data_IF_748575512474
#
_entry.id   IF_748575512474
#
_cell.length_a   1.000
_cell.length_b   1.000
_cell.length_c   1.000
_cell.angle_alpha   90.00
_cell.angle_beta   90.00
_cell.angle_gamma   90.00
#
_symmetry.space_group_name_H-M   'P 1'
#
loop_
_entity.id
_entity.type
_entity.pdbx_description
1 polymer ?
#
# COMPACT_ATOMS: atom_id res chain seq x y z
N UNK A 1 -5.30 -24.03 -4.54
CA UNK A 1 -6.06 -22.16 -4.07
C UNK A 1 -4.70 -21.68 -4.24
N UNK A 2 -5.23 -20.60 -4.93
CA UNK A 2 -4.70 -19.33 -5.27
C UNK A 2 -3.87 -18.55 -3.98
N UNK A 3 -2.19 -18.05 -4.16
CA UNK A 3 -1.38 -16.95 -3.54
C UNK A 3 -2.37 -15.18 -3.56
N UNK A 4 -2.35 -15.26 -2.22
CA UNK A 4 -3.28 -13.75 -2.00
C UNK A 4 -2.23 -12.63 -2.57
N UNK A 5 -2.26 -11.99 -3.33
CA UNK A 5 -1.27 -10.99 -4.10
C UNK A 5 -1.60 -9.47 -3.04
N UNK A 6 -0.25 -9.07 -2.91
CA UNK A 6 -0.89 -7.75 -2.05
C UNK A 6 0.58 -6.75 -2.87
N UNK A 7 -0.16 -5.81 -2.88
CA UNK A 7 1.09 -4.19 -2.60
C UNK A 7 1.32 -3.53 -1.88
N UNK A 8 2.34 -3.14 -1.31
CA UNK A 8 2.65 -1.89 -0.41
C UNK A 8 3.03 -0.72 -0.83
N UNK A 9 2.51 0.46 0.05
CA UNK A 9 2.80 1.76 -0.48
C UNK A 9 3.83 2.29 0.88
N UNK A 10 4.87 2.69 0.57
CA UNK A 10 5.89 3.01 1.39
C UNK A 10 7.59 2.05 1.12
N UNK A 11 8.50 2.66 1.78
CA UNK A 11 9.50 2.20 1.57
C UNK A 11 10.55 2.48 3.19
N UNK A 12 9.40 2.42 4.38
CA UNK A 12 10.22 2.17 5.48
C UNK A 12 10.69 1.02 6.27
N UNK A 13 10.32 1.02 6.76
CA UNK A 13 10.82 -0.43 8.19
C UNK A 13 9.40 -1.32 7.82
N UNK A 14 8.70 -0.83 7.74
CA UNK A 14 7.23 -1.25 7.90
C UNK A 14 6.69 -2.16 6.78
N UNK A 15 7.04 -1.10 5.90
CA UNK A 15 7.11 -1.22 4.57
C UNK A 15 7.90 -2.83 3.92
N UNK A 16 9.52 -2.92 4.53
CA UNK A 16 9.81 -3.84 4.56
C UNK A 16 9.74 -5.44 5.45
N UNK A 17 9.16 -4.85 6.38
CA UNK A 17 8.28 -6.33 7.28
C UNK A 17 7.26 -7.07 6.27
N UNK A 18 6.64 -6.10 5.40
CA UNK A 18 5.35 -6.76 4.80
C UNK A 18 6.54 -7.86 3.47
N UNK A 19 7.01 -7.08 3.05
CA UNK A 19 7.95 -8.14 1.77
C UNK A 19 8.38 -9.03 2.57
N UNK A 20 9.00 -8.86 3.72
CA UNK A 20 9.86 -10.30 4.43
C UNK A 20 8.47 -11.01 4.81
N UNK A 21 7.40 -11.06 4.65
CA UNK A 21 6.57 -11.90 5.08
C UNK A 21 6.21 -12.58 3.89
N UNK A 22 5.83 -12.22 2.74
CA UNK A 22 5.78 -12.77 1.57
C UNK A 22 7.17 -13.64 1.04
N UNK A 23 7.96 -13.24 1.55
CA UNK A 23 9.59 -14.13 1.35
C UNK A 23 9.38 -14.97 2.12
N UNK A 24 8.65 -15.22 3.57
CA UNK A 24 8.92 -15.54 4.53
C UNK A 24 7.60 -17.33 4.31
N UNK A 25 6.51 -16.50 3.72
CA UNK A 25 5.40 -17.76 2.99
C UNK A 25 5.18 -17.82 1.82
N UNK A 26 5.46 -17.79 0.53
CA UNK A 26 5.68 -17.77 -0.69
C UNK A 26 4.33 -18.64 -1.16
N UNK A 27 4.36 -19.75 -0.44
CA UNK A 27 2.94 -20.80 -0.71
C UNK A 27 1.65 -19.83 -0.42
N UNK A 28 1.35 -18.44 0.25
CA UNK A 28 0.27 -18.21 0.77
C UNK A 28 0.20 -16.82 0.42
N UNK A 29 1.21 -15.79 -0.19
CA UNK A 29 1.19 -14.87 -0.35
C UNK A 29 2.18 -14.57 -1.61
N UNK A 30 1.94 -13.44 -2.44
CA UNK A 30 2.09 -12.92 -3.31
C UNK A 30 2.78 -11.38 -3.64
N UNK A 31 3.58 -10.93 -3.21
CA UNK A 31 3.99 -9.17 -3.26
C UNK A 31 4.23 -9.01 -4.76
N UNK A 32 3.19 -7.74 -5.19
CA UNK A 32 3.09 -7.89 -6.71
C UNK A 32 4.26 -6.56 -6.71
N UNK A 33 4.15 -5.68 -6.05
CA UNK A 33 5.18 -4.26 -5.90
C UNK A 33 4.77 -3.55 -4.76
N UNK A 34 6.05 -2.69 -4.98
CA UNK A 34 6.04 -1.21 -3.89
C UNK A 34 5.72 -0.35 -4.40
N UNK A 35 5.15 0.77 -4.08
CA UNK A 35 4.84 1.75 -4.69
C UNK A 35 5.71 2.90 -3.99
N UNK A 36 6.77 3.56 -4.39
CA UNK A 36 7.54 4.79 -4.04
C UNK A 36 7.69 5.54 -5.27
N UNK A 37 7.30 6.92 -4.42
CA UNK A 37 7.38 8.06 -5.37
C UNK A 37 8.39 8.78 -5.83
N UNK A 38 9.49 8.72 -5.37
CA UNK A 38 10.94 9.21 -5.81
C UNK A 38 11.80 8.14 -6.23
N UNK A 39 11.97 8.20 -7.48
CA UNK A 39 12.63 6.96 -8.04
C UNK A 39 14.09 6.37 -7.98
N UNK A 40 14.71 7.29 -7.46
CA UNK A 40 16.04 7.25 -6.49
C UNK A 40 15.92 6.39 -5.55
N UNK A 41 15.15 6.96 -4.91
CA UNK A 41 14.77 5.62 -3.83
C UNK A 41 13.98 4.47 -3.86
N UNK A 42 13.52 4.63 -4.44
CA UNK A 42 12.53 3.16 -5.57
C UNK A 42 13.60 2.21 -6.03
N UNK A 43 14.24 2.88 -7.30
CA UNK A 43 15.63 2.11 -7.71
C UNK A 43 16.04 1.65 -6.52
N UNK A 44 16.96 1.96 -5.53
CA UNK A 44 17.71 1.45 -4.38
C UNK A 44 17.36 0.53 -3.56
N UNK A 45 15.69 1.13 -3.13
CA UNK A 45 14.84 -0.48 -3.11
C UNK A 45 14.98 -1.66 -3.55
N UNK A 46 14.78 -1.22 -4.85
CA UNK A 46 14.40 -2.26 -5.83
C UNK A 46 15.30 -3.18 -6.08
N UNK A 47 16.85 -2.46 -6.05
CA UNK A 47 18.19 -3.29 -5.55
C UNK A 47 18.74 -4.08 -4.38
N UNK A 48 17.93 -3.69 -2.92
CA UNK A 48 18.23 -3.84 -2.24
C UNK A 48 17.37 -5.16 -1.97
N UNK A 49 15.78 -4.94 -1.90
CA UNK A 49 15.26 -6.23 -1.68
C UNK A 49 14.67 -7.32 -3.03
N UNK A 50 15.30 -6.87 -4.18
CA UNK A 50 15.05 -7.53 -5.56
C UNK A 50 13.15 -7.66 -5.51
N UNK A 51 12.22 -6.40 -5.71
CA UNK A 51 11.38 -6.12 -5.95
C UNK A 51 11.21 -5.27 -6.67
N UNK A 52 10.04 -5.36 -7.26
CA UNK A 52 9.00 -4.53 -8.20
C UNK A 52 8.74 -3.05 -7.84
N UNK A 53 9.43 -1.98 -8.14
CA UNK A 53 9.15 -0.75 -7.67
C UNK A 53 7.97 -0.17 -8.74
N UNK A 54 7.05 1.04 -8.34
CA UNK A 54 6.20 1.39 -8.98
C UNK A 54 6.40 3.08 -8.47
N UNK A 55 5.45 4.04 -9.13
CA UNK A 55 6.08 5.52 -8.90
C UNK A 55 4.47 5.94 -9.05
N UNK A 56 3.33 5.07 -8.74
CA UNK A 56 2.15 5.96 -9.23
C UNK A 56 1.33 4.98 -7.95
N UNK A 57 -0.17 5.18 -8.61
CA UNK A 57 -1.15 4.41 -7.78
C UNK A 57 -1.96 3.79 -8.82
N UNK A 58 -1.72 4.54 -10.11
CA UNK A 58 -2.24 3.61 -10.97
C UNK A 58 -1.18 2.32 -11.50
N UNK A 59 -0.04 2.94 -11.52
CA UNK A 59 0.73 1.59 -12.05
C UNK A 59 0.45 0.44 -10.84
N UNK A 60 0.69 0.73 -9.61
CA UNK A 60 0.10 -0.19 -8.62
C UNK A 60 -0.85 -0.97 -9.13
N UNK A 61 -2.11 -0.25 -9.29
CA UNK A 61 -3.07 -1.38 -9.49
C UNK A 61 -3.34 -2.05 -10.85
N UNK A 62 -2.37 -1.99 -11.82
CA UNK A 62 -2.25 -2.48 -13.02
C UNK A 62 -1.48 -3.85 -12.81
N UNK A 63 -0.50 -4.10 -11.28
CA UNK A 63 0.14 -5.40 -10.99
C UNK A 63 -1.28 -6.52 -10.14
N UNK A 64 -2.98 -5.85 -10.53
CA UNK A 64 -3.50 -6.57 -9.97
C UNK A 64 -4.26 -6.80 -8.28
N UNK A 65 -3.31 -6.14 -7.47
CA UNK A 65 -3.50 -6.59 -5.78
C UNK A 65 -4.79 -6.93 -5.29
N UNK A 66 -4.61 -7.57 -4.54
CA UNK A 66 -6.25 -8.33 -3.65
C UNK A 66 -6.32 -6.97 -2.62
N UNK A 67 -4.99 -6.95 -2.08
CA UNK A 67 -5.38 -5.88 -1.40
C UNK A 67 -3.79 -5.22 -1.42
N UNK A 68 -3.90 -3.71 -0.38
CA UNK A 68 -3.16 -3.15 -0.45
C UNK A 68 -2.08 -2.94 0.55
N UNK A 69 -0.78 -3.01 1.24
CA UNK A 69 -0.66 -2.16 2.56
C UNK A 69 -0.56 -0.89 2.40
N UNK A 70 -0.47 0.29 3.56
CA UNK A 70 -0.62 1.48 3.12
C UNK A 70 0.71 1.84 4.47
N UNK A 71 1.50 1.77 4.29
CA UNK A 71 2.61 1.99 5.29
C UNK A 71 3.79 3.33 5.54
N UNK A 72 3.15 4.45 5.34
CA UNK A 72 4.15 5.50 4.95
C UNK A 72 3.95 6.73 5.95
N UNK A 73 4.29 7.60 5.81
CA UNK A 73 4.16 9.25 7.11
C UNK A 73 2.66 9.28 6.72
N UNK A 74 2.26 9.51 8.27
CA UNK A 74 1.31 10.05 8.58
C UNK A 74 0.40 11.16 8.14
N UNK A 75 1.21 12.38 7.41
CA UNK A 75 0.69 13.04 6.72
C UNK A 75 0.48 12.98 5.34
N UNK A 76 0.52 11.80 4.86
CA UNK A 76 -0.11 10.90 3.14
C UNK A 76 -1.35 10.00 3.48
N UNK A 77 -1.38 9.66 4.97
CA UNK A 77 -2.13 8.04 4.85
C UNK A 77 -3.99 8.67 4.25
N UNK A 78 -4.20 9.92 4.82
CA UNK A 78 -5.52 10.27 4.66
C UNK A 78 -5.77 10.59 2.96
N UNK A 79 -5.03 10.95 1.95
CA UNK A 79 -5.49 11.01 1.02
C UNK A 79 -5.06 9.13 0.16
N UNK A 80 -4.14 8.47 0.71
CA UNK A 80 -3.53 7.66 0.08
C UNK A 80 -4.92 6.84 0.27
N UNK A 81 -5.92 6.87 1.69
CA UNK A 81 -6.81 6.05 2.15
C UNK A 81 -8.08 5.93 0.90
N UNK A 82 -8.36 7.91 0.73
CA UNK A 82 -9.48 8.26 -0.17
C UNK A 82 -9.16 7.58 -1.56
N UNK A 83 -8.23 7.79 -1.90
CA UNK A 83 -8.19 7.56 -3.48
C UNK A 83 -8.04 5.74 -3.19
N UNK A 84 -8.07 4.99 -2.88
CA UNK A 84 -7.68 3.85 -2.48
C UNK A 84 -9.68 2.90 -2.03
N UNK A 85 -10.23 3.70 -1.43
CA UNK A 85 -11.57 3.24 -1.42
C UNK A 85 -12.43 3.42 -2.76
N UNK A 86 -12.17 4.43 -3.46
CA UNK A 86 -12.68 5.07 -4.49
C UNK A 86 -12.96 4.02 -5.69
N UNK A 87 -11.05 3.00 -5.76
CA UNK A 87 -11.02 1.67 -6.48
C UNK A 87 -11.76 0.89 -5.59
N UNK A 88 -11.99 0.97 -4.48
CA UNK A 88 -12.81 -0.24 -3.77
C UNK A 88 -12.03 -1.55 -4.09
N UNK A 89 -10.61 -1.00 -3.33
CA UNK A 89 -9.28 -2.41 -2.96
C UNK A 89 -9.62 -1.96 -1.12
N UNK A 90 -9.41 -3.33 -0.33
CA UNK A 90 -9.37 -3.36 0.49
C UNK A 90 -8.26 -3.01 1.08
N UNK A 91 -7.78 -2.15 2.14
CA UNK A 91 -6.68 -1.35 2.49
C UNK A 91 -5.85 -1.71 4.04
N UNK A 92 -4.88 -2.43 4.02
CA UNK A 92 -4.40 -2.42 5.28
C UNK A 92 -3.46 -1.47 6.03
N UNK A 93 -4.53 -0.37 6.69
CA UNK A 93 -3.59 1.03 6.93
C UNK A 93 -2.71 0.66 8.43
N UNK A 94 -1.77 1.54 8.37
CA UNK A 94 -0.70 2.12 9.73
C UNK A 94 -2.19 3.10 10.29
N UNK A 95 -2.05 3.00 11.98
CA UNK A 95 -2.79 3.79 12.37
C UNK A 95 -1.69 4.84 12.93
N UNK A 96 -2.07 6.37 13.40
CA UNK A 96 -3.84 6.48 12.91
C UNK A 96 -3.99 6.74 11.55
N UNK A 97 -5.36 6.59 10.98
CA UNK A 97 -5.65 6.60 9.56
C UNK A 97 -5.52 8.13 9.53
N UNK A 98 -5.84 9.09 10.03
CA UNK A 98 -5.73 10.58 9.71
C UNK A 98 -5.26 11.83 11.19
N UNK A 99 -4.99 12.80 10.59
CA UNK A 99 -4.48 13.34 12.06
C UNK A 99 -5.35 14.88 12.62
N UNK A 100 -6.31 14.44 12.05
CA UNK A 100 -7.29 15.48 12.53
C UNK A 100 -8.79 14.95 12.65
N UNK A 101 -9.78 15.37 13.15
CA UNK A 101 -11.07 15.29 13.16
C UNK A 101 -11.65 15.06 11.38
N UNK A 102 -11.29 16.22 10.87
CA UNK A 102 -11.63 16.76 9.24
C UNK A 102 -11.43 15.37 8.87
N UNK A 103 -9.92 14.85 8.25
CA UNK A 103 -9.66 13.46 8.33
C UNK A 103 -10.43 12.23 8.31
N UNK A 104 -10.64 12.12 9.88
CA UNK A 104 -11.56 11.52 10.13
C UNK A 104 -12.82 11.70 9.51
N UNK A 105 -13.87 12.43 9.65
CA UNK A 105 -14.82 12.82 9.11
C UNK A 105 -14.56 12.34 7.07
N UNK A 106 -13.55 12.95 6.45
CA UNK A 106 -13.41 12.79 5.25
C UNK A 106 -13.38 10.76 5.34
N UNK A 107 -12.59 10.09 5.84
CA UNK A 107 -12.67 8.89 5.71
C UNK A 107 -14.17 7.91 5.99
N UNK A 108 -14.54 8.67 6.63
CA UNK A 108 -16.18 7.60 7.14
C UNK A 108 -16.96 8.23 6.04
N UNK A 109 -16.75 9.03 5.49
CA UNK A 109 -18.36 9.68 4.96
C UNK A 109 -17.57 9.12 3.14
N UNK A 110 -16.31 8.84 2.69
CA UNK A 110 -15.99 7.97 1.71
C UNK A 110 -15.85 6.45 2.27
N UNK A 111 -16.20 5.85 3.37
CA UNK A 111 -16.65 4.55 3.63
C UNK A 111 -17.47 4.51 3.34
N UNK A 112 -18.51 4.87 3.42
CA UNK A 112 -19.64 4.80 3.60
C UNK A 112 -20.40 4.87 1.81
N UNK A 113 -19.88 6.12 0.90
CA UNK A 113 -20.01 5.80 -0.05
C UNK A 113 -19.72 4.69 -1.31
N UNK A 114 -18.63 3.94 -1.00
CA UNK A 114 -17.56 2.92 -1.41
C UNK A 114 -17.91 1.39 -1.05
N UNK A 115 -18.87 1.76 0.02
CA UNK A 115 -18.50 0.45 0.88
C UNK A 115 -19.22 -0.84 -0.03
#
# INVERSE_FOLDING_TARGET
MGKIRYGVIGSGWRAEFYIRIAKAVPDKFEFTAVLIRDKEKGRAFSEKFGVAVVNSLDELMKENPEFVVLAIKRGYVTDYLLQLFEKNIPVLAETPPGESQEDLQKLWKAYEKYQ
#
